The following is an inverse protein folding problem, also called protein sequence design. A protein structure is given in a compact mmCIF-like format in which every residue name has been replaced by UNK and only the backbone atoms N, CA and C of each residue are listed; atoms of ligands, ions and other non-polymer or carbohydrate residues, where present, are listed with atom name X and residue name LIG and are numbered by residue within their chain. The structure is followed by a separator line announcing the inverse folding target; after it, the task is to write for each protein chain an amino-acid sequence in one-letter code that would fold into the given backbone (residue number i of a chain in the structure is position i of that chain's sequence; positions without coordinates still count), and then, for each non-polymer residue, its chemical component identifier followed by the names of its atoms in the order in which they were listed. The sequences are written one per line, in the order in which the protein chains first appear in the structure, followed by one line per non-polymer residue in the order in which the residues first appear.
data_IF_339404902504
#
_entry.id   IF_339404902504
#
_cell.length_a   1.000
_cell.length_b   1.000
_cell.length_c   1.000
_cell.angle_alpha   90.00
_cell.angle_beta   90.00
_cell.angle_gamma   90.00
#
_symmetry.space_group_name_H-M   'P 1'
#
loop_
_entity.id
_entity.type
_entity.pdbx_description
1 polymer ?
#
# COMPACT_ATOMS: atom_id res chain seq x y z
N UNK A 1 -7.09 3.52 -11.61
CA UNK A 1 -7.51 2.59 -11.04
C UNK A 1 -8.29 2.44 -9.99
N UNK A 2 -9.57 2.91 -9.77
CA UNK A 2 -10.41 3.10 -9.18
C UNK A 2 -11.26 1.87 -7.92
N UNK A 3 -11.13 0.57 -8.97
CA UNK A 3 -11.72 -0.40 -8.58
C UNK A 3 -11.26 -1.80 -8.71
N UNK A 4 -9.65 -1.58 -9.00
CA UNK A 4 -9.02 -2.61 -9.24
C UNK A 4 -7.64 -2.78 -8.59
N UNK A 5 -7.36 -2.44 -7.52
CA UNK A 5 -5.85 -2.75 -6.79
C UNK A 5 -5.04 -3.57 -7.30
N UNK A 6 -5.54 -5.11 -7.59
CA UNK A 6 -4.52 -5.66 -7.93
C UNK A 6 -4.07 -5.76 -9.27
N UNK A 7 -3.98 -4.76 -10.04
CA UNK A 7 -3.87 -4.09 -11.42
C UNK A 7 -2.56 -3.08 -10.51
N UNK A 8 -2.47 -2.52 -9.84
CA UNK A 8 -1.35 -1.23 -9.55
C UNK A 8 0.16 -1.42 -9.63
N UNK A 9 0.39 -3.20 -9.55
CA UNK A 9 2.14 -3.35 -9.62
C UNK A 9 2.14 -3.13 -10.98
N UNK A 10 1.30 -4.49 -11.82
CA UNK A 10 1.47 -4.29 -13.58
C UNK A 10 1.41 -3.01 -14.26
N UNK A 11 0.43 -1.85 -13.71
CA UNK A 11 0.13 -1.03 -14.27
C UNK A 11 1.38 0.33 -13.91
N UNK A 12 1.57 0.41 -12.91
CA UNK A 12 3.01 0.90 -12.54
C UNK A 12 4.24 0.64 -12.98
N UNK A 13 4.48 -0.91 -13.23
CA UNK A 13 5.29 -1.18 -14.01
C UNK A 13 5.84 -0.36 -15.52
N UNK A 14 4.39 -1.06 -16.35
CA UNK A 14 4.35 -0.27 -17.47
C UNK A 14 4.93 1.44 -17.82
N UNK A 15 3.45 2.43 -16.69
CA UNK A 15 4.20 3.57 -16.52
C UNK A 15 5.61 4.34 -16.23
N UNK A 16 6.33 3.35 -15.91
CA UNK A 16 7.59 3.92 -16.07
C UNK A 16 8.50 3.93 -16.78
N UNK A 17 8.32 3.19 -18.44
CA UNK A 17 8.40 3.45 -19.71
C UNK A 17 7.65 4.26 -20.45
N UNK A 18 6.33 4.91 -20.08
CA UNK A 18 6.15 5.77 -21.05
C UNK A 18 6.48 6.90 -21.73
N UNK A 19 7.71 7.17 -21.24
CA UNK A 19 8.63 8.39 -22.10
C UNK A 19 9.27 7.51 -23.05
N UNK A 20 9.97 6.24 -23.20
CA UNK A 20 10.38 5.67 -24.10
C UNK A 20 9.69 3.91 -24.00
N UNK A 21 8.94 4.00 -24.95
CA UNK A 21 8.52 2.20 -24.85
C UNK A 21 8.96 1.80 -26.09
N UNK A 22 9.32 0.69 -25.64
CA UNK A 22 9.97 -0.66 -26.70
C UNK A 22 9.02 -1.43 -26.56
N UNK A 23 9.39 -2.45 -27.28
CA UNK A 23 8.69 -3.80 -27.70
C UNK A 23 8.28 -4.73 -26.31
N UNK A 24 9.30 -5.05 -25.35
CA UNK A 24 8.78 -5.68 -24.18
C UNK A 24 7.79 -4.99 -23.43
N UNK A 25 7.57 -3.69 -23.42
CA UNK A 25 6.91 -3.01 -22.78
C UNK A 25 5.25 -2.73 -23.18
N UNK A 26 5.16 -3.25 -24.43
CA UNK A 26 3.81 -3.18 -25.26
C UNK A 26 3.66 -5.16 -25.23
N UNK A 27 4.44 -5.26 -25.07
CA UNK A 27 3.93 -7.15 -24.46
C UNK A 27 3.88 -7.16 -23.21
N UNK A 28 3.72 -6.27 -21.72
CA UNK A 28 3.14 -6.29 -20.61
C UNK A 28 2.07 -5.57 -20.53
N UNK A 29 1.85 -4.53 -21.65
CA UNK A 29 0.35 -4.04 -21.63
C UNK A 29 -0.29 -5.24 -21.95
N UNK A 30 -0.47 -5.87 -23.22
CA UNK A 30 -1.10 -7.03 -23.55
C UNK A 30 -1.42 -7.64 -22.28
N UNK A 31 -0.49 -8.50 -21.70
CA UNK A 31 -0.81 -8.96 -20.82
C UNK A 31 -1.20 -8.39 -19.53
N UNK A 32 -1.39 -7.59 -19.38
CA UNK A 32 -2.24 -6.19 -18.24
C UNK A 32 -3.94 -6.34 -19.19
N UNK A 33 -4.32 -6.58 -20.42
CA UNK A 33 -5.41 -6.42 -21.33
C UNK A 33 -5.89 -7.54 -20.74
N UNK A 34 -5.16 -9.05 -21.57
CA UNK A 34 -6.02 -10.20 -21.44
C UNK A 34 -6.15 -10.78 -20.11
N UNK A 35 -5.54 -9.94 -18.70
CA UNK A 35 -5.90 -10.90 -17.51
C UNK A 35 -7.13 -9.73 -17.03
N UNK A 36 -7.42 -8.48 -17.77
CA UNK A 36 -8.52 -7.36 -17.21
C UNK A 36 -9.72 -8.22 -18.27
N UNK A 37 -9.11 -8.65 -19.68
CA UNK A 37 -10.27 -9.42 -20.03
C UNK A 37 -11.02 -11.17 -19.60
N UNK A 38 -9.79 -11.41 -18.90
CA UNK A 38 -10.11 -12.66 -18.10
C UNK A 38 -10.91 -12.34 -17.06
N UNK A 39 -11.29 -10.97 -15.99
CA UNK A 39 -11.74 -10.66 -14.78
C UNK A 39 -12.45 -9.66 -14.80
N UNK A 40 -13.26 -9.90 -16.39
CA UNK A 40 -13.94 -8.67 -16.67
C UNK A 40 -15.57 -7.79 -15.45
N UNK A 41 -15.63 -9.38 -14.69
CA UNK A 41 -16.86 -9.11 -13.85
C UNK A 41 -16.26 -9.01 -11.98
N UNK A 42 -14.82 -8.83 -11.93
CA UNK A 42 -13.70 -8.86 -10.62
C UNK A 42 -14.35 -7.21 -10.29
N UNK A 43 -14.48 -6.93 -9.12
CA UNK A 43 -14.11 -5.55 -8.82
C UNK A 43 -14.11 -5.40 -7.24
N UNK A 44 -13.86 -4.36 -6.68
CA UNK A 44 -13.48 -3.86 -5.57
C UNK A 44 -14.94 -4.00 -5.03
N UNK A 45 -14.76 -5.33 -3.42
CA UNK A 45 -16.25 -5.34 -3.02
C UNK A 45 -15.95 -4.10 -1.69
N UNK A 46 -17.18 -3.67 -1.38
CA UNK A 46 -17.40 -3.01 -0.37
C UNK A 46 -18.85 -3.22 0.19
N UNK A 47 -18.44 -3.77 1.59
CA UNK A 47 -19.44 -4.39 2.64
C UNK A 47 -20.05 -3.28 3.48
N UNK A 48 -20.67 -3.51 3.81
CA UNK A 48 -21.84 -2.75 5.16
C UNK A 48 -21.29 -3.42 6.71
N UNK A 49 -20.17 -3.49 6.73
CA UNK A 49 -19.59 -3.68 8.28
C UNK A 49 -19.43 -2.65 9.00
N UNK A 50 -18.64 -3.02 10.07
CA UNK A 50 -18.33 -1.60 10.98
C UNK A 50 -17.24 -0.89 10.50
N UNK A 51 -17.28 0.41 10.56
CA UNK A 51 -16.54 1.72 10.40
C UNK A 51 -15.86 2.30 11.11
N UNK A 52 -15.11 1.45 12.65
CA UNK A 52 -14.73 1.85 13.73
C UNK A 52 -13.36 1.79 13.98
N UNK A 53 -12.45 1.37 12.90
CA UNK A 53 -10.97 1.48 12.88
C UNK A 53 -10.38 1.59 11.37
N UNK A 54 -8.94 2.41 11.68
CA UNK A 54 -8.01 2.35 10.45
C UNK A 54 -7.16 1.29 10.76
N UNK A 55 -6.84 0.48 9.57
CA UNK A 55 -5.76 -0.91 9.41
C UNK A 55 -5.33 -0.12 8.45
N UNK A 56 -3.71 -0.36 8.20
CA UNK A 56 -3.09 -0.27 6.86
C UNK A 56 -1.80 -1.22 7.17
N UNK A 57 -1.67 -1.18 5.40
CA UNK A 57 -0.16 -2.23 5.43
C UNK A 57 0.98 -0.82 4.15
N UNK A 58 1.96 -1.20 4.89
CA UNK A 58 2.91 -0.98 3.96
C UNK A 58 3.96 -1.58 3.51
N UNK A 59 4.61 -1.23 2.34
CA UNK A 59 5.57 -2.29 1.99
C UNK A 59 6.54 -1.17 0.60
N UNK A 60 8.16 -1.56 0.82
CA UNK A 60 8.80 -0.99 -0.12
C UNK A 60 9.57 -1.85 -0.93
N UNK A 61 9.50 -2.05 -2.44
CA UNK A 61 10.61 -2.77 -3.54
C UNK A 61 11.88 -1.94 -3.09
N UNK A 62 12.87 -2.37 -2.28
CA UNK A 62 13.87 -1.48 -2.35
C UNK A 62 14.86 -1.64 -3.79
N UNK A 63 15.46 -0.58 -4.49
CA UNK A 63 16.13 -0.37 -5.49
C UNK A 63 15.49 -0.83 -6.71
N UNK A 64 13.83 -1.65 -6.80
CA UNK A 64 13.52 -1.73 -7.89
C UNK A 64 12.96 -1.72 -9.38
N UNK A 65 13.79 -0.59 -9.13
CA UNK A 65 13.80 0.23 -10.40
C UNK A 65 15.60 0.04 -11.10
N UNK A 66 15.63 -0.81 -11.99
CA UNK A 66 16.76 -1.36 -12.63
C UNK A 66 17.16 -0.09 -13.18
N UNK A 67 16.92 1.12 -13.88
CA UNK A 67 17.84 2.29 -14.13
C UNK A 67 17.70 3.23 -13.37
N UNK A 68 17.02 3.58 -12.31
CA UNK A 68 17.54 4.98 -11.55
C UNK A 68 17.43 4.10 -9.70
N UNK A 69 17.29 3.11 -10.01
CA UNK A 69 17.38 2.25 -8.16
C UNK A 69 16.35 2.88 -7.39
N UNK A 70 15.75 3.70 -7.94
CA UNK A 70 14.54 3.88 -6.93
C UNK A 70 13.70 3.06 -6.34
N UNK A 71 13.34 2.83 -5.11
CA UNK A 71 12.75 1.98 -4.26
C UNK A 71 10.99 2.53 -5.26
N UNK A 72 10.23 1.57 -5.21
CA UNK A 72 8.79 1.57 -5.30
C UNK A 72 7.92 1.44 -3.94
N UNK A 73 7.02 2.56 -3.26
CA UNK A 73 6.35 2.08 -1.98
C UNK A 73 5.29 1.79 -2.12
N UNK A 74 4.48 0.92 -2.13
CA UNK A 74 3.33 0.48 -1.47
C UNK A 74 2.67 1.08 -0.43
N UNK A 75 1.16 0.91 -0.12
CA UNK A 75 0.29 1.11 0.89
C UNK A 75 -0.84 0.26 0.38
N UNK A 76 -1.80 0.06 1.19
CA UNK A 76 -3.48 -0.30 1.28
C UNK A 76 -3.69 0.57 3.20
N UNK A 77 -5.08 0.92 2.59
CA UNK A 77 -5.92 1.28 4.25
C UNK A 77 -7.17 0.66 4.19
N UNK A 78 -7.83 0.05 4.98
CA UNK A 78 -9.13 -0.70 5.69
C UNK A 78 -9.68 0.50 6.30
N UNK A 79 -10.89 0.61 6.18
CA UNK A 79 -11.66 1.18 7.02
C UNK A 79 -12.94 -0.11 7.41
N UNK A 80 -12.45 -0.33 8.97
CA UNK A 80 -13.04 -1.67 9.20
C UNK A 80 -12.29 -2.81 8.02
N UNK A 81 -13.10 -3.20 7.73
CA UNK A 81 -13.13 -4.65 6.34
C UNK A 81 -13.05 -4.31 4.95
N UNK A 82 -13.57 -2.84 4.81
CA UNK A 82 -13.37 -2.73 3.24
C UNK A 82 -11.81 -1.32 3.12
N UNK A 83 -11.36 -1.90 1.75
CA UNK A 83 -10.25 -1.11 1.15
C UNK A 83 -10.68 0.17 0.88
N UNK A 84 -10.51 1.01 1.08
CA UNK A 84 -10.47 2.64 0.90
C UNK A 84 -9.41 3.53 0.39
N UNK A 85 -8.13 2.96 0.87
CA UNK A 85 -7.31 3.76 -0.05
C UNK A 85 -5.89 2.96 -0.52
N UNK A 86 -5.78 3.22 -1.55
CA UNK A 86 -4.42 1.98 -2.00
C UNK A 86 -3.44 2.98 -2.82
N UNK A 87 -2.14 2.96 -3.23
CA UNK A 87 -1.13 3.25 -4.07
C UNK A 87 0.45 2.36 -4.15
N UNK A 88 0.86 2.64 -5.14
CA UNK A 88 2.12 1.97 -5.78
C UNK A 88 2.65 3.39 -6.56
N UNK A 89 3.71 3.51 -5.91
CA UNK A 89 4.32 4.83 -6.20
C UNK A 89 6.31 4.45 -6.06
N UNK A 90 6.93 5.23 -6.94
CA UNK A 90 8.31 5.17 -7.27
C UNK A 90 8.93 5.73 -6.33
N UNK A 91 9.43 6.13 -5.74
CA UNK A 91 10.20 7.12 -4.65
C UNK A 91 10.91 8.71 -5.35
N UNK A 92 10.81 9.73 -4.85
CA UNK A 92 11.54 10.54 -5.44
C UNK A 92 13.23 10.30 -5.70
N UNK A 93 13.64 9.44 -4.43
CA UNK A 93 15.16 9.84 -3.93
C UNK A 93 15.58 8.55 -4.34
N UNK A 94 16.67 7.92 -4.27
CA UNK A 94 17.14 6.69 -4.03
C UNK A 94 17.30 6.32 -2.47
N UNK A 95 16.80 5.43 -1.97
CA UNK A 95 17.20 5.07 -0.80
C UNK A 95 18.32 3.98 -0.42
N UNK A 96 19.20 4.40 0.87
CA UNK A 96 20.33 3.88 0.90
C UNK A 96 20.24 2.51 1.40
N UNK A 97 19.31 2.39 1.96
CA UNK A 97 18.92 0.92 2.66
C UNK A 97 17.29 0.25 2.15
N UNK A 98 16.85 -0.77 2.19
CA UNK A 98 15.73 -1.31 2.28
C UNK A 98 15.03 -0.95 3.85
N UNK A 99 15.45 -0.74 5.19
CA UNK A 99 14.82 -0.33 6.37
C UNK A 99 14.80 1.56 5.73
N UNK A 100 15.44 2.24 5.29
CA UNK A 100 15.05 3.31 4.89
C UNK A 100 13.79 3.78 3.28
N UNK A 101 13.88 2.69 3.28
CA UNK A 101 12.88 2.68 1.56
C UNK A 101 11.38 1.91 2.37
N UNK A 102 11.90 1.42 3.47
CA UNK A 102 10.13 0.94 4.50
C UNK A 102 9.88 2.08 5.26
N UNK A 103 10.79 2.49 5.66
CA UNK A 103 10.26 3.55 6.39
C UNK A 103 9.79 5.23 5.80
N UNK A 104 10.04 5.02 4.66
CA UNK A 104 9.77 6.35 3.97
C UNK A 104 8.03 5.73 3.50
N UNK A 105 7.67 4.32 2.80
CA UNK A 105 6.79 4.01 2.61
C UNK A 105 5.78 3.81 3.91
N UNK A 106 6.13 3.67 5.22
CA UNK A 106 5.40 3.85 6.38
C UNK A 106 5.36 5.19 6.20
N UNK A 107 5.57 5.98 6.75
CA UNK A 107 6.06 7.67 6.55
C UNK A 107 4.33 8.31 5.33
N UNK A 108 4.76 7.48 4.54
CA UNK A 108 3.67 8.50 2.84
C UNK A 108 2.16 7.33 3.67
N UNK A 109 2.15 5.84 4.53
CA UNK A 109 0.55 5.43 4.69
C UNK A 109 0.36 6.34 6.08
N UNK A 110 1.24 6.66 7.10
CA UNK A 110 0.72 7.52 7.96
C UNK A 110 0.52 8.74 7.64
N UNK A 111 0.74 9.57 6.74
CA UNK A 111 0.03 10.45 6.28
C UNK A 111 -1.42 10.42 5.69
N UNK A 112 -1.12 9.33 5.20
CA UNK A 112 -2.91 9.23 4.34
C UNK A 112 -3.96 8.64 5.40
N UNK A 113 -3.44 7.62 6.21
CA UNK A 113 -4.11 7.76 7.61
C UNK A 113 -4.59 8.70 8.15
N UNK A 114 -3.44 10.12 8.66
CA UNK A 114 -3.77 11.32 9.55
C UNK A 114 -5.02 11.57 8.33
N UNK A 115 -5.20 12.03 6.88
CA UNK A 115 -5.80 12.27 6.38
C UNK A 115 -7.42 11.97 6.43
N UNK A 116 -7.22 10.54 6.18
CA UNK A 116 -8.53 9.73 6.37
C UNK A 116 -8.83 10.27 7.79
N UNK A 117 -8.09 10.29 8.63
CA UNK A 117 -9.10 10.27 9.93
C UNK A 117 -9.41 11.89 10.38
N UNK A 118 -9.10 12.73 10.02
CA UNK A 118 -9.48 14.21 9.59
C UNK A 118 -10.76 14.10 8.73
N UNK A 119 -10.71 13.72 7.69
CA UNK A 119 -12.27 13.18 6.58
C UNK A 119 -12.73 12.88 7.39
N UNK A 120 -12.82 11.95 8.26
CA UNK A 120 -14.09 11.38 9.34
C UNK A 120 -14.68 11.86 10.08
N UNK A 121 -13.79 12.60 10.67
CA UNK A 121 -14.36 13.58 11.68
C UNK A 121 -14.70 14.48 11.42
N UNK A 122 -14.82 15.52 10.20
CA UNK A 122 -15.32 16.52 9.44
C UNK A 122 -16.42 15.68 9.16
N UNK A 123 -16.83 14.71 8.90
CA UNK A 123 -18.38 13.81 8.23
C UNK A 123 -18.69 13.41 9.85
N UNK A 124 -18.51 14.11 10.77
CA UNK A 124 -19.13 13.24 11.94
C UNK A 124 -19.07 12.04 12.55
N UNK A 125 -17.82 11.09 12.02
CA UNK A 125 -17.57 9.72 12.17
C UNK A 125 -16.38 9.63 13.08
N UNK A 126 -15.77 10.33 14.26
CA UNK A 126 -14.10 10.54 14.80
C UNK A 126 -14.07 8.97 15.24
N UNK A 127 -12.88 8.54 14.51
CA UNK A 127 -12.41 7.59 15.42
C UNK A 127 -11.74 7.18 16.29
N UNK A 128 -12.23 6.56 17.12
CA UNK A 128 -11.87 6.47 18.67
C UNK A 128 -10.34 5.39 19.21
N UNK A 129 -10.06 4.58 18.47
CA UNK A 129 -8.31 4.27 18.65
C UNK A 129 -8.03 4.93 17.78
N UNK A 130 -6.63 3.71 18.01
CA UNK A 130 -5.50 4.18 16.97
C UNK A 130 -5.24 3.55 15.44
N UNK A 131 -4.73 4.03 14.28
CA UNK A 131 -4.33 3.11 13.45
C UNK A 131 -3.35 2.45 13.91
N UNK A 132 -3.84 1.26 13.02
CA UNK A 132 -2.64 -0.12 13.29
C UNK A 132 -1.98 0.12 12.06
N UNK A 133 -0.56 0.12 11.83
CA UNK A 133 0.15 0.64 10.39
C UNK A 133 1.03 -0.84 10.61
N UNK A 134 0.64 -2.00 9.64
CA UNK A 134 1.88 -3.45 9.30
C UNK A 134 2.90 -2.64 8.69
N UNK A 135 3.93 -3.11 8.84
CA UNK A 135 5.04 -3.39 7.85
C UNK A 135 6.36 -4.68 8.01
N UNK A 136 6.53 -5.04 7.38
CA UNK A 136 7.63 -6.48 7.75
C UNK A 136 8.76 -6.14 8.05
N UNK A 137 9.83 -5.63 7.68
CA UNK A 137 10.65 -4.54 8.21
C UNK A 137 10.89 -4.28 9.85
N UNK A 138 11.43 -5.00 10.30
CA UNK A 138 11.72 -5.17 11.70
C UNK A 138 12.52 -3.57 12.37
N UNK A 139 13.76 -3.33 11.43
CA UNK A 139 14.32 -2.16 11.27
C UNK A 139 13.70 -0.66 11.90
N UNK A 140 12.83 -0.77 10.43
CA UNK A 140 12.03 0.19 10.44
C UNK A 140 10.69 0.42 11.37
N UNK A 141 9.96 -0.60 11.68
CA UNK A 141 9.21 -0.66 12.75
C UNK A 141 9.82 0.15 14.09
N UNK A 142 11.24 -0.87 14.47
CA UNK A 142 12.29 0.07 15.48
C UNK A 142 12.33 1.54 15.47
N UNK A 143 12.96 2.68 14.56
CA UNK A 143 12.95 3.26 13.92
C UNK A 143 11.63 3.98 13.93
N UNK A 144 10.18 4.03 14.21
CA UNK A 144 9.21 4.34 14.66
C UNK A 144 9.00 4.85 16.19
N UNK A 145 9.74 4.02 17.09
CA UNK A 145 9.51 3.93 18.31
C UNK A 145 10.67 4.35 19.17
N UNK A 146 12.10 4.05 18.68
CA UNK A 146 13.43 4.69 19.17
C UNK A 146 13.47 6.33 19.21
N UNK A 147 14.03 6.50 19.97
CA UNK A 147 14.46 8.33 20.60
C UNK A 147 15.98 8.26 19.39
N UNK A 148 16.63 6.95 19.26
CA UNK A 148 18.54 7.52 18.67
C UNK A 148 18.23 8.02 17.67
N UNK A 149 18.58 9.48 17.36
CA UNK A 149 19.07 10.20 15.58
C UNK A 149 20.62 9.61 15.63
N UNK A 150 20.11 8.12 14.73
CA UNK A 150 21.12 7.64 14.07
C UNK A 150 21.36 9.04 13.02
N UNK A 151 23.16 9.10 13.29
CA UNK A 151 23.76 9.82 12.23
C UNK A 151 23.16 9.84 10.78
N UNK A 152 23.09 8.11 9.87
CA UNK A 152 22.83 8.04 9.08
C UNK A 152 21.36 8.26 8.53
N UNK A 153 20.44 8.65 9.19
CA UNK A 153 19.11 9.27 8.76
C UNK A 153 18.96 10.52 8.16
N UNK A 154 19.57 11.33 8.76
CA UNK A 154 19.37 12.92 8.23
C UNK A 154 18.46 13.30 7.32
N UNK A 155 18.42 12.68 6.18
CA UNK A 155 17.83 12.86 4.99
C UNK A 155 16.63 12.41 5.03
N UNK A 156 15.39 11.59 6.19
CA UNK A 156 14.54 11.50 6.18
C UNK A 156 14.24 11.96 7.15
N UNK A 157 15.04 12.67 8.14
CA UNK A 157 14.39 13.36 9.17
C UNK A 157 13.24 14.01 9.33
N UNK A 158 12.58 14.15 8.20
CA UNK A 158 11.26 14.86 8.40
C UNK A 158 10.07 13.75 8.66
N UNK A 159 10.37 12.95 8.00
CA UNK A 159 9.15 12.04 7.74
C UNK A 159 9.79 11.23 9.13
N UNK A 160 11.20 10.56 10.12
CA UNK A 160 11.34 10.15 11.16
C UNK A 160 10.00 10.99 12.23
N UNK A 161 10.28 12.16 12.31
CA UNK A 161 9.78 13.25 12.94
C UNK A 161 8.42 13.38 13.69
N UNK A 162 7.84 13.03 11.72
CA UNK A 162 6.48 13.43 11.74
C UNK A 162 5.75 11.80 12.25
N UNK A 163 5.76 10.52 11.80
CA UNK A 163 5.59 9.40 12.42
C UNK A 163 5.79 8.91 14.06
N UNK A 164 6.57 9.36 14.57
CA UNK A 164 7.27 9.17 15.93
C UNK A 164 6.09 10.37 16.73
N UNK A 165 5.73 11.31 16.29
CA UNK A 165 5.38 12.64 16.82
C UNK A 165 3.58 12.01 16.96
N UNK A 166 3.11 11.40 15.71
CA UNK A 166 1.86 10.43 15.42
C UNK A 166 1.88 9.18 16.80
N UNK A 167 2.66 8.09 16.87
CA UNK A 167 3.19 7.62 17.26
C UNK A 167 2.94 7.87 18.86
N UNK A 168 4.00 8.77 19.30
CA UNK A 168 4.04 9.55 20.74
C UNK A 168 2.15 10.07 21.39
N UNK A 169 1.83 10.64 19.99
CA UNK A 169 0.00 11.01 20.68
C UNK A 169 -0.68 10.02 21.11
N UNK A 170 -0.70 8.65 20.69
CA UNK A 170 -1.53 7.42 20.16
C UNK A 170 -2.34 7.13 18.95
N UNK A 171 -2.16 8.27 18.07
CA UNK A 171 -2.92 8.12 17.06
C UNK A 171 -2.41 6.87 16.39
N UNK A 172 -1.20 6.48 15.93
CA UNK A 172 -1.31 5.34 15.29
C UNK A 172 -0.22 4.63 16.55
N UNK A 173 -0.06 3.13 16.10
CA UNK A 173 0.74 2.25 16.46
C UNK A 173 1.58 1.75 15.19
N UNK A 174 2.79 1.47 14.56
CA UNK A 174 3.35 0.69 13.69
C UNK A 174 3.90 -0.61 14.42
N UNK A 175 3.31 -1.64 13.54
CA UNK A 175 3.28 -3.09 13.92
C UNK A 175 4.59 -3.77 13.44
N UNK A 176 5.19 -4.83 13.56
CA UNK A 176 5.58 -5.84 12.51
C UNK A 176 4.54 -7.06 12.18
N UNK A 177 4.55 -6.87 10.85
CA UNK A 177 4.06 -8.44 10.40
C UNK A 177 4.71 -9.61 9.36
N UNK A 178 4.62 -10.93 9.30
CA UNK A 178 5.18 -11.51 8.47
C UNK A 178 5.00 -11.67 7.03
N UNK A 179 5.96 -11.30 6.52
CA UNK A 179 5.69 -11.29 4.64
C UNK A 179 4.57 -12.18 4.46
N UNK A 180 4.57 -13.12 4.66
CA UNK A 180 3.36 -14.16 4.37
C UNK A 180 1.45 -13.35 4.67
N UNK A 181 1.59 -12.20 5.36
CA UNK A 181 0.46 -11.49 5.47
C UNK A 181 0.84 -10.01 5.25
N UNK A 182 1.72 -9.95 4.31
CA UNK A 182 2.12 -8.52 3.93
C UNK A 182 0.90 -7.80 2.76
N UNK A 183 0.14 -7.83 2.88
CA UNK A 183 -0.98 -7.72 1.48
C UNK A 183 -0.19 -6.29 0.41
N UNK A 184 0.35 -5.85 0.98
CA UNK A 184 0.78 -4.72 -0.16
C UNK A 184 1.90 -5.46 -1.00
N UNK A 185 2.62 -6.31 -0.81
CA UNK A 185 3.49 -7.24 -1.57
C UNK A 185 2.74 -7.66 -3.17
N UNK A 186 1.81 -7.74 -3.15
CA UNK A 186 0.96 -7.61 -4.36
C UNK A 186 0.38 -6.06 -5.35
N UNK A 187 1.35 -4.99 -4.58
CA UNK A 187 1.56 -3.85 -5.13
C UNK A 187 2.93 -3.42 -5.47
N UNK A 188 3.79 -4.35 -4.80
CA UNK A 188 5.41 -3.73 -5.16
C UNK A 188 6.20 -5.25 -6.12
N UNK A 189 5.59 -6.31 -6.14
CA UNK A 189 6.47 -7.50 -6.59
C UNK A 189 5.57 -8.26 -7.38
N UNK A 190 6.33 -9.11 -8.60
CA UNK A 190 5.51 -10.08 -8.91
C UNK A 190 5.62 -11.33 -7.86
N UNK A 191 4.32 -12.14 -7.97
CA UNK A 191 3.88 -12.91 -6.78
C UNK A 191 3.49 -14.34 -7.96
N UNK A 192 3.97 -15.66 -7.15
CA UNK A 192 2.95 -16.64 -7.59
C UNK A 192 1.76 -16.51 -7.27
N UNK A 193 1.04 -17.30 -8.42
CA UNK A 193 -0.34 -17.47 -8.83
C UNK A 193 -1.15 -17.90 -7.50
N UNK A 194 -0.69 -18.49 -6.82
CA UNK A 194 -1.66 -18.60 -5.54
C UNK A 194 -1.83 -17.55 -4.69
N UNK A 195 -0.91 -17.13 -4.21
CA UNK A 195 -0.62 -15.84 -3.06
C UNK A 195 -0.91 -14.99 -3.94
N UNK A 196 -1.20 -14.75 -4.97
CA UNK A 196 -1.23 -13.48 -5.63
C UNK A 196 -3.28 -13.20 -5.59
N UNK A 197 -3.45 -14.67 -5.62
CA UNK A 197 -5.52 -14.95 -5.69
C UNK A 197 -5.37 -14.76 -3.92
N UNK A 198 -4.86 -15.37 -3.39
CA UNK A 198 -4.84 -14.49 -1.80
C UNK A 198 -5.13 -13.61 -1.30
N UNK A 199 -4.05 -12.09 -1.97
CA UNK A 199 -3.82 -11.19 -1.67
C UNK A 199 -4.97 -10.71 -2.44
N UNK A 200 -4.96 -10.71 -3.48
CA UNK A 200 -6.64 -10.29 -3.89
C UNK A 200 -8.07 -10.75 -3.67
N UNK A 201 -7.95 -11.30 -3.22
CA UNK A 201 -9.17 -11.25 -1.81
C UNK A 201 -9.24 -10.57 -1.10
N UNK A 202 -8.37 -10.68 0.06
CA UNK A 202 -7.76 -10.01 0.97
C UNK A 202 -7.61 -8.33 0.86
N UNK A 203 -7.60 -7.90 -0.47
CA UNK A 203 -8.06 -6.92 -1.39
C UNK A 203 -9.47 -6.68 -1.16
N UNK A 204 -10.42 -7.38 -1.08
CA UNK A 204 -11.58 -7.11 -1.67
C UNK A 204 -11.89 -6.69 -2.96
N UNK A 205 -11.09 -7.42 -3.85
CA UNK A 205 -11.27 -7.87 -5.35
C UNK A 205 -11.93 -9.62 -5.31
N UNK A 206 -13.59 -9.31 -5.58
CA UNK A 206 -14.13 -10.24 -5.93
C UNK A 206 -15.32 -10.12 -7.00
N UNK A 207 -15.60 -11.24 -7.75
CA UNK A 207 -16.62 -11.76 -8.60
C UNK A 207 -17.53 -11.25 -7.76
N UNK A 208 -18.95 -10.60 -8.65
CA UNK A 208 -20.32 -10.22 -8.34
C UNK A 208 -20.68 -11.74 -7.09
N UNK A 209 -21.51 -11.81 -6.18
CA UNK A 209 -22.39 -12.87 -5.65
C UNK A 209 -23.24 -13.17 -6.99
N UNK A 210 -23.95 -14.47 -7.09
CA UNK A 210 -24.76 -14.89 -7.97
C UNK A 210 -26.42 -13.89 -7.08
N UNK A 211 -26.31 -13.80 -6.54
CA UNK A 211 -27.34 -13.10 -5.91
C UNK A 211 -27.50 -12.08 -6.17
N UNK A 212 -27.10 -10.39 -6.66
CA UNK A 212 -26.83 -9.53 -7.10
C UNK A 212 -26.97 -9.47 -8.63
N UNK A 213 -26.70 -10.71 -9.31
CA UNK A 213 -26.34 -10.30 -10.66
C UNK A 213 -28.56 -10.49 -11.44
N UNK A 214 -29.27 -9.99 -10.82
CA UNK A 214 -30.61 -9.97 -11.47
C UNK A 214 -31.42 -9.03 -10.91
N UNK A 215 -31.13 -8.04 -10.77
CA UNK A 215 -31.58 -6.63 -10.16
C UNK A 215 -31.40 -5.47 -10.50
N UNK A 216 -31.41 -5.78 -12.10
CA UNK A 216 -31.31 -4.12 -12.47
C UNK A 216 -32.43 -4.47 -13.96
#
# INVERSE_FOLDING_TARGET
MLTRPDLTYAVQQVCMFMHDPHEPHLALVKRILWYVKGTLSAGLHIGTGPVDRLVAYSDANWAGCPDSRRSTSSFCVFLGDNLVSWSSKRQTTVSRSSAEAEYRAVAHVVAECCWLRQLLQELHIPLKVATVVYCDNVSAVYMTASPVHHRRTKHIEIGIHFVRKKVALGEVRVLHVPSQYQFTDIMTKGLLVQLFQDFRSSLCVRLPDASTAGRY
#
